data_IF_661017817941
#
_entry.id   IF_661017817941
#
_cell.length_a   1.000
_cell.length_b   1.000
_cell.length_c   1.000
_cell.angle_alpha   90.00
_cell.angle_beta   90.00
_cell.angle_gamma   90.00
#
_symmetry.space_group_name_H-M   'P 1'
#
loop_
_entity.id
_entity.type
_entity.pdbx_description
1 polymer ?
#
# COMPACT_ATOMS: atom_id res chain seq x y z
N UNK A 1 3.27 0.27 11.64
CA UNK A 1 2.46 -0.72 12.45
C UNK A 1 3.70 -1.83 12.76
N UNK A 2 3.92 -2.06 14.21
CA UNK A 2 4.63 -3.64 14.23
C UNK A 2 3.72 -4.79 13.93
N UNK A 3 5.02 -5.36 13.40
CA UNK A 3 4.40 -6.93 12.88
C UNK A 3 4.79 -7.76 14.03
N UNK A 4 3.54 -8.72 14.36
CA UNK A 4 3.44 -9.86 15.43
C UNK A 4 3.44 -10.54 15.13
N UNK A 5 3.47 -11.93 15.56
CA UNK A 5 3.02 -13.27 15.44
C UNK A 5 2.50 -13.77 16.63
N UNK A 6 1.26 -13.35 16.99
CA UNK A 6 0.49 -13.66 18.14
C UNK A 6 0.36 -15.33 18.52
N UNK A 7 0.45 -16.16 19.47
CA UNK A 7 0.41 -17.59 19.85
C UNK A 7 -1.48 -18.18 19.35
N UNK A 8 -1.61 -18.88 18.48
CA UNK A 8 -2.67 -19.29 18.00
C UNK A 8 -3.57 -19.33 18.73
N UNK A 9 -3.59 -19.60 20.21
CA UNK A 9 -4.61 -19.87 21.20
C UNK A 9 -4.90 -18.38 21.97
N UNK A 10 -3.97 -17.38 21.92
CA UNK A 10 -4.01 -16.16 22.39
C UNK A 10 -5.15 -15.76 22.12
N UNK A 11 -6.00 -15.07 22.88
CA UNK A 11 -7.37 -14.29 22.95
C UNK A 11 -7.24 -13.34 23.68
N UNK A 12 -7.84 -12.01 22.91
CA UNK A 12 -8.08 -10.43 24.41
C UNK A 12 -9.78 -10.75 24.28
N UNK A 13 -9.72 -9.93 25.04
CA UNK A 13 -11.12 -9.68 25.59
C UNK A 13 -11.90 -8.80 24.09
N UNK A 14 -13.10 -9.25 24.17
CA UNK A 14 -13.84 -8.66 22.37
C UNK A 14 -14.39 -7.18 22.96
N UNK A 15 -14.72 -6.44 24.11
CA UNK A 15 -14.72 -5.29 24.58
C UNK A 15 -13.79 -4.22 24.70
N UNK A 16 -12.50 -5.10 24.97
CA UNK A 16 -11.69 -4.06 25.05
C UNK A 16 -10.55 -4.25 23.56
N UNK A 17 -11.18 -4.70 22.65
CA UNK A 17 -10.54 -4.31 21.19
C UNK A 17 -11.71 -2.82 20.88
N UNK A 18 -10.77 -1.88 20.46
CA UNK A 18 -10.75 -0.91 19.39
C UNK A 18 -9.66 -0.30 18.44
N UNK A 19 -10.71 -1.01 17.57
CA UNK A 19 -10.41 -0.95 15.99
C UNK A 19 -10.11 0.68 15.33
N UNK A 20 -10.67 1.71 15.78
CA UNK A 20 -10.99 2.97 15.15
C UNK A 20 -9.76 3.49 16.08
N UNK A 21 -8.92 3.40 17.56
CA UNK A 21 -7.69 3.70 18.25
C UNK A 21 -6.68 3.18 17.29
N UNK A 22 -5.81 4.53 17.21
CA UNK A 22 -4.56 4.85 16.31
C UNK A 22 -3.22 4.14 17.10
N UNK A 23 -3.37 4.50 18.55
CA UNK A 23 -2.51 3.59 19.51
C UNK A 23 -2.35 1.99 19.23
N UNK A 24 -3.62 1.55 19.15
CA UNK A 24 -3.13 -0.21 18.70
C UNK A 24 -2.41 -0.60 17.93
N UNK A 25 -1.89 0.12 16.37
CA UNK A 25 -1.34 0.17 15.28
C UNK A 25 0.38 0.59 15.71
N UNK A 26 -0.04 1.63 16.54
CA UNK A 26 1.63 1.96 16.57
C UNK A 26 2.50 1.75 18.40
N UNK A 27 1.65 1.13 19.17
CA UNK A 27 2.07 0.36 20.48
C UNK A 27 1.42 -0.99 20.65
N UNK A 28 0.05 -1.24 20.36
CA UNK A 28 -0.24 -2.36 21.06
C UNK A 28 0.07 -3.57 19.57
N UNK A 29 -0.97 -5.09 20.00
CA UNK A 29 -0.88 -5.84 19.20
C UNK A 29 -2.28 -5.99 18.77
N UNK A 30 -2.32 -5.39 17.22
CA UNK A 30 -3.53 -5.44 16.56
C UNK A 30 -3.46 -6.57 15.89
N UNK A 31 -2.39 -7.60 15.67
CA UNK A 31 -2.70 -8.78 15.00
C UNK A 31 -3.09 -9.85 15.75
N UNK A 32 -2.95 -9.68 17.34
CA UNK A 32 -3.92 -10.42 18.51
C UNK A 32 -5.48 -10.01 18.10
N UNK A 33 -5.57 -8.54 18.09
CA UNK A 33 -6.96 -8.53 17.82
C UNK A 33 -7.66 -8.83 16.68
N UNK A 34 -7.00 -8.68 15.57
CA UNK A 34 -7.71 -9.58 14.34
C UNK A 34 -7.69 -11.17 14.65
N UNK A 35 -6.61 -11.27 15.31
CA UNK A 35 -7.01 -13.24 15.57
C UNK A 35 -7.95 -13.45 16.51
N UNK A 36 -8.16 -13.08 17.28
CA UNK A 36 -9.13 -13.31 18.40
C UNK A 36 -11.09 -12.88 17.51
N UNK A 37 -10.99 -11.38 16.66
CA UNK A 37 -12.13 -10.99 15.89
C UNK A 37 -12.15 -12.21 15.03
N UNK A 38 -11.28 -12.75 13.81
CA UNK A 38 -11.68 -14.03 12.95
C UNK A 38 -12.06 -15.22 13.46
N UNK A 39 -11.77 -15.61 14.76
CA UNK A 39 -12.04 -16.64 15.55
C UNK A 39 -13.28 -16.83 16.33
N UNK A 40 -13.71 -15.41 16.95
CA UNK A 40 -14.53 -15.42 17.91
C UNK A 40 -15.74 -14.66 17.48
N UNK A 41 -15.66 -13.37 16.59
CA UNK A 41 -16.40 -12.65 15.81
C UNK A 41 -16.28 -11.92 15.34
N UNK A 42 -16.10 -12.89 13.60
CA UNK A 42 -15.53 -12.40 12.20
C UNK A 42 -16.42 -10.96 11.78
N UNK A 43 -17.67 -10.69 12.10
CA UNK A 43 -18.04 -9.62 11.99
C UNK A 43 -18.72 -8.63 13.64
N UNK A 44 -18.08 -7.80 13.92
CA UNK A 44 -18.03 -7.28 14.62
C UNK A 44 -18.47 -5.58 14.74
N UNK A 45 -18.83 -5.64 16.21
CA UNK A 45 -19.42 -3.86 15.73
C UNK A 45 -18.43 -2.87 16.72
N UNK A 46 -17.97 -2.05 16.00
CA UNK A 46 -17.18 -1.15 16.80
C UNK A 46 -17.85 -0.11 17.22
N UNK A 47 -18.44 0.27 18.10
CA UNK A 47 -18.74 1.39 19.08
C UNK A 47 -17.44 2.56 19.06
N UNK A 48 -17.78 3.79 18.72
CA UNK A 48 -16.92 5.07 18.85
C UNK A 48 -17.70 6.12 19.83
N UNK A 49 -18.92 6.29 19.58
CA UNK A 49 -20.03 7.31 20.16
C UNK A 49 -21.37 6.89 20.81
N UNK A 50 -22.09 7.37 21.64
CA UNK A 50 -23.52 7.15 21.65
C UNK A 50 -24.49 6.69 20.23
N UNK A 51 -24.47 5.46 19.84
CA UNK A 51 -25.41 5.15 18.74
C UNK A 51 -24.30 5.15 17.34
N UNK A 52 -23.34 5.48 17.17
CA UNK A 52 -22.25 5.67 15.86
C UNK A 52 -21.14 4.39 15.87
N UNK A 53 -20.96 3.94 15.02
CA UNK A 53 -20.14 2.66 14.89
C UNK A 53 -19.87 2.36 13.77
N UNK A 54 -18.92 1.37 13.52
CA UNK A 54 -19.26 0.18 12.22
C UNK A 54 -18.96 -0.94 12.52
N UNK A 55 -19.31 -1.71 11.35
CA UNK A 55 -19.29 -3.08 11.06
C UNK A 55 -17.90 -3.34 10.62
N UNK A 56 -16.60 -4.55 11.23
CA UNK A 56 -15.65 -4.88 10.98
C UNK A 56 -15.19 -6.50 10.59
N UNK A 57 -15.34 -6.66 9.31
CA UNK A 57 -15.18 -7.58 8.95
C UNK A 57 -13.40 -7.82 8.69
N UNK A 58 -13.63 -9.36 9.07
CA UNK A 58 -11.94 -9.56 9.63
C UNK A 58 -11.65 -10.95 8.45
N UNK A 59 -12.48 -11.61 8.66
CA UNK A 59 -12.14 -12.76 7.52
C UNK A 59 -12.25 -12.81 6.40
N UNK A 60 -11.36 -13.57 5.29
CA UNK A 60 -10.86 -13.34 3.86
C UNK A 60 -11.81 -12.87 3.22
N UNK A 61 -12.53 -13.76 3.20
CA UNK A 61 -13.90 -14.65 2.38
C UNK A 61 -14.93 -13.51 2.62
N UNK A 62 -15.28 -12.56 3.65
CA UNK A 62 -15.99 -11.72 4.01
C UNK A 62 -15.29 -10.13 3.17
N UNK A 63 -14.02 -9.93 3.71
CA UNK A 63 -13.64 -8.59 3.28
C UNK A 63 -13.15 -8.68 1.73
N UNK A 64 -13.28 -9.83 1.20
CA UNK A 64 -13.10 -10.02 -0.61
C UNK A 64 -14.99 -9.25 -0.79
N UNK A 65 -15.65 -10.07 -0.24
CA UNK A 65 -17.31 -10.10 -0.88
C UNK A 65 -17.69 -8.45 -0.60
N UNK A 66 -17.15 -7.59 0.11
CA UNK A 66 -17.51 -6.58 0.87
C UNK A 66 -16.43 -5.61 -0.15
N UNK A 67 -15.27 -5.75 -0.35
CA UNK A 67 -14.90 -5.09 -1.50
C UNK A 67 -15.44 -5.15 -2.89
N UNK A 68 -15.96 -6.52 -2.78
CA UNK A 68 -16.10 -6.67 -4.31
C UNK A 68 -17.86 -6.56 -4.84
N UNK A 69 -18.11 -6.43 -4.18
CA UNK A 69 -20.25 -6.46 -4.23
C UNK A 69 -20.02 -4.79 -3.95
N UNK A 70 -20.04 -4.30 -5.26
CA UNK A 70 -19.92 -2.72 -5.47
C UNK A 70 -21.66 -2.11 -5.11
N UNK A 71 -22.82 -3.10 -5.88
CA UNK A 71 -24.21 -2.70 -5.48
C UNK A 71 -24.64 -3.12 -4.32
N UNK A 72 -24.01 -3.67 -3.18
CA UNK A 72 -24.41 -3.94 -2.08
C UNK A 72 -23.45 -2.79 -1.20
N UNK A 73 -22.11 -2.50 -1.53
CA UNK A 73 -20.99 -1.94 -0.91
C UNK A 73 -20.37 -0.68 -1.38
N UNK A 74 -21.30 0.74 -1.44
CA UNK A 74 -20.77 1.78 -2.49
C UNK A 74 -19.31 2.08 -1.81
N UNK A 75 -18.32 2.38 -2.36
CA UNK A 75 -17.54 3.33 -2.25
C UNK A 75 -17.58 5.11 -2.10
N UNK A 76 -18.74 5.63 -2.63
CA UNK A 76 -19.23 6.49 -3.12
C UNK A 76 -19.16 7.68 -1.32
N UNK A 77 -19.59 7.07 -0.48
CA UNK A 77 -19.49 7.32 1.01
C UNK A 77 -19.15 7.52 1.79
N UNK A 78 -17.66 7.26 1.45
CA UNK A 78 -16.25 7.15 2.21
C UNK A 78 -15.63 5.75 2.17
N UNK A 79 -14.48 5.97 2.24
CA UNK A 79 -13.38 5.01 1.76
C UNK A 79 -12.41 4.46 3.10
N UNK A 80 -12.60 5.55 4.17
CA UNK A 80 -12.13 5.08 5.59
C UNK A 80 -12.51 5.64 6.50
N UNK A 81 -12.36 4.95 7.81
CA UNK A 81 -12.97 5.45 9.21
C UNK A 81 -12.79 6.99 9.76
N UNK A 82 -11.74 7.63 8.75
CA UNK A 82 -11.35 9.18 9.25
C UNK A 82 -13.16 9.73 8.56
N UNK A 83 -13.79 9.34 7.76
CA UNK A 83 -14.94 9.94 6.89
C UNK A 83 -15.84 9.35 7.63
N UNK A 84 -16.16 9.04 8.37
CA UNK A 84 -17.40 8.15 9.25
C UNK A 84 -18.19 9.12 9.51
N UNK A 85 -17.71 10.02 9.88
CA UNK A 85 -18.82 11.29 10.75
C UNK A 85 -19.13 12.28 9.85
N UNK A 86 -18.27 11.94 8.49
CA UNK A 86 -18.77 13.49 7.76
C UNK A 86 -18.64 12.79 5.93
N UNK A 87 -19.79 13.30 5.25
CA UNK A 87 -19.80 12.84 4.24
C UNK A 87 -18.77 13.00 2.96
N UNK A 88 -17.57 11.95 2.36
CA UNK A 88 -16.73 12.43 1.53
C UNK A 88 -16.77 13.71 0.50
N UNK A 89 -15.93 14.81 0.31
CA UNK A 89 -16.53 15.58 -0.42
C UNK A 89 -15.87 15.10 -2.04
N UNK A 90 -15.18 14.28 -2.22
CA UNK A 90 -14.83 13.84 -2.92
C UNK A 90 -16.15 12.60 -3.64
N UNK A 91 -16.61 11.98 -2.95
CA UNK A 91 -17.37 10.90 -3.22
C UNK A 91 -17.94 11.19 -4.45
N UNK A 92 -18.22 9.86 -5.74
CA UNK A 92 -18.76 10.01 -7.03
C UNK A 92 -17.74 11.32 -7.76
N UNK A 93 -16.74 11.45 -7.47
CA UNK A 93 -15.93 12.67 -8.29
C UNK A 93 -14.23 12.08 -8.41
N UNK A 94 -13.77 11.99 -7.65
CA UNK A 94 -12.72 10.96 -7.28
C UNK A 94 -12.52 9.54 -7.50
N UNK A 95 -11.37 8.75 -8.47
CA UNK A 95 -11.93 7.96 -8.81
C UNK A 95 -12.30 6.72 -7.84
N UNK A 96 -11.20 6.77 -6.98
CA UNK A 96 -11.45 5.38 -6.09
C UNK A 96 -12.33 5.83 -4.98
N UNK A 97 -13.25 7.06 -5.21
CA UNK A 97 -14.48 7.29 -4.29
C UNK A 97 -15.50 7.45 -5.68
N UNK A 98 -15.73 6.50 -6.56
CA UNK A 98 -16.89 5.87 -7.59
C UNK A 98 -16.94 4.98 -7.48
N UNK A 99 -18.71 4.29 -8.02
CA UNK A 99 -19.02 2.73 -7.80
C UNK A 99 -19.07 2.30 -10.09
N UNK A 100 -18.98 1.26 -10.44
CA UNK A 100 -19.41 1.27 -11.64
C UNK A 100 -20.55 1.75 -11.83
N UNK A 101 -21.16 2.34 -12.65
CA UNK A 101 -20.40 1.86 -13.94
C UNK A 101 -18.98 3.48 -14.53
N UNK A 102 -19.53 4.54 -13.39
CA UNK A 102 -18.22 5.97 -13.79
C UNK A 102 -17.19 4.98 -13.26
N UNK A 103 -16.96 4.32 -12.23
CA UNK A 103 -15.40 3.87 -12.04
C UNK A 103 -14.61 3.37 -13.08
N UNK A 104 -15.74 1.88 -13.54
CA UNK A 104 -14.89 1.67 -15.11
C UNK A 104 -14.44 2.48 -16.27
N UNK A 105 -15.03 3.87 -16.37
CA UNK A 105 -14.90 5.00 -17.43
C UNK A 105 -13.69 5.32 -17.48
N UNK A 106 -13.14 6.02 -15.84
CA UNK A 106 -11.93 6.85 -15.03
C UNK A 106 -10.56 5.16 -15.56
N UNK A 107 -10.92 3.97 -15.22
CA UNK A 107 -10.05 2.93 -15.08
C UNK A 107 -9.51 2.53 -16.25
N UNK A 108 -10.77 2.45 -17.81
CA UNK A 108 -10.44 1.69 -18.90
C UNK A 108 -9.35 3.27 -19.59
N UNK A 109 -9.82 4.35 -18.78
CA UNK A 109 -8.92 5.23 -19.90
C UNK A 109 -7.65 5.48 -19.23
N UNK A 110 -7.63 5.56 -17.91
CA UNK A 110 -6.18 5.18 -17.38
C UNK A 110 -5.08 4.19 -17.04
N UNK A 111 -5.66 3.07 -17.76
CA UNK A 111 -5.14 1.39 -17.55
C UNK A 111 -3.66 1.56 -18.20
N UNK A 112 -3.61 2.00 -19.45
CA UNK A 112 -2.38 2.04 -20.09
C UNK A 112 -1.35 2.90 -19.65
N UNK A 113 -1.46 3.82 -18.83
CA UNK A 113 -0.27 4.43 -17.76
C UNK A 113 -0.14 3.54 -16.54
N UNK A 114 -0.34 2.73 -16.11
CA UNK A 114 -0.56 1.57 -15.16
C UNK A 114 -0.27 0.45 -16.14
N UNK A 115 -0.08 -0.02 -16.85
CA UNK A 115 0.10 -1.13 -17.38
C UNK A 115 1.68 -1.87 -16.78
N UNK A 116 1.49 -3.28 -17.03
CA UNK A 116 3.50 -3.43 -16.84
C UNK A 116 4.19 -3.10 -17.76
N UNK A 117 3.67 -3.28 -18.94
CA UNK A 117 4.54 -2.29 -20.07
C UNK A 117 4.99 -0.80 -19.61
N UNK A 118 4.15 -0.04 -19.01
CA UNK A 118 4.38 1.20 -18.58
C UNK A 118 5.44 1.18 -17.21
N UNK A 119 5.18 0.42 -17.12
CA UNK A 119 6.10 -0.16 -15.16
C UNK A 119 7.41 -0.63 -15.20
N UNK A 120 7.26 -1.29 -16.33
CA UNK A 120 9.13 -1.51 -17.04
C UNK A 120 9.85 -0.51 -18.02
N UNK A 121 8.89 0.23 -18.42
CA UNK A 121 10.00 1.20 -19.21
C UNK A 121 10.58 2.24 -18.08
N UNK A 122 9.99 2.17 -17.06
CA UNK A 122 10.83 3.04 -15.67
C UNK A 122 11.73 2.26 -14.65
N UNK A 123 12.28 0.93 -15.18
CA UNK A 123 12.76 -0.06 -14.49
C UNK A 123 14.04 0.27 -14.30
N UNK A 124 14.83 1.11 -15.44
CA UNK A 124 16.20 1.38 -15.32
C UNK A 124 16.41 2.62 -14.47
N UNK A 125 15.84 3.16 -15.08
CA UNK A 125 15.34 4.59 -13.54
C UNK A 125 15.21 4.75 -12.23
N UNK A 126 14.58 3.79 -12.50
CA UNK A 126 14.21 2.70 -10.64
C UNK A 126 15.48 2.06 -10.13
N UNK A 127 16.29 1.49 -10.93
CA UNK A 127 17.08 1.18 -10.63
C UNK A 127 18.38 1.80 -9.85
N UNK A 128 18.41 2.38 -11.01
CA UNK A 128 19.61 4.03 -10.77
C UNK A 128 19.31 4.56 -9.51
N UNK A 129 17.91 5.07 -9.36
CA UNK A 129 17.46 5.54 -7.94
C UNK A 129 17.64 4.68 -6.62
N UNK A 130 17.30 3.36 -6.81
CA UNK A 130 17.45 2.73 -5.72
C UNK A 130 19.02 2.36 -5.31
N UNK A 131 19.82 2.28 -6.02
CA UNK A 131 21.52 1.95 -6.16
C UNK A 131 22.09 3.33 -5.72
N UNK A 132 21.27 4.79 -6.06
CA UNK A 132 22.20 5.73 -5.47
C UNK A 132 21.53 5.93 -3.54
N UNK A 133 20.07 5.50 -3.58
CA UNK A 133 19.20 5.78 -2.29
C UNK A 133 20.41 5.01 -1.51
N UNK A 134 20.67 3.46 -1.43
CA UNK A 134 21.23 2.64 -0.74
C UNK A 134 23.20 2.65 -0.55
N UNK A 135 23.87 3.74 -1.54
CA UNK A 135 24.79 3.82 -1.74
C UNK A 135 25.91 4.29 -0.43
N UNK A 136 25.02 5.06 0.43
CA UNK A 136 25.60 5.72 1.65
C UNK A 136 25.45 4.28 3.15
N UNK A 137 24.49 3.33 2.52
CA UNK A 137 24.37 2.65 3.81
C UNK A 137 25.28 1.44 3.42
N UNK A 138 26.50 1.53 2.30
CA UNK A 138 27.11 0.48 2.09
C UNK A 138 28.94 1.13 2.76
N UNK A 139 28.32 2.25 3.46
CA UNK A 139 29.81 2.61 4.45
C UNK A 139 29.91 1.98 5.55
N UNK A 140 29.38 0.73 6.06
CA UNK A 140 29.26 0.49 7.55
C UNK A 140 28.57 0.79 8.81
N UNK A 141 28.42 2.25 8.72
CA UNK A 141 27.34 3.39 9.22
C UNK A 141 25.94 2.81 9.81
N UNK A 142 25.55 3.32 10.75
CA UNK A 142 24.15 3.45 11.02
C UNK A 142 23.17 3.90 9.98
N UNK A 143 22.42 3.50 9.19
CA UNK A 143 21.21 4.48 7.84
C UNK A 143 19.98 3.60 8.24
N UNK A 144 19.08 5.05 8.23
CA UNK A 144 17.78 4.93 8.41
C UNK A 144 16.98 4.46 6.75
N UNK A 145 16.78 3.22 6.58
CA UNK A 145 16.37 2.37 5.80
C UNK A 145 14.52 3.05 4.97
N UNK A 146 14.34 3.77 6.40
CA UNK A 146 12.68 4.06 6.22
C UNK A 146 12.78 5.68 5.68
N UNK A 147 13.29 6.14 6.18
CA UNK A 147 13.84 7.91 5.62
C UNK A 147 13.87 7.59 4.47
N UNK A 148 15.19 7.22 3.77
CA UNK A 148 15.83 6.89 2.43
C UNK A 148 14.98 6.19 1.60
N UNK A 149 13.89 5.09 1.55
CA UNK A 149 12.94 4.53 0.99
C UNK A 149 11.73 5.29 0.78
N UNK A 150 11.28 6.24 1.42
CA UNK A 150 9.84 7.40 1.86
C UNK A 150 10.03 8.27 0.43
N UNK A 151 10.93 8.81 -0.35
CA UNK A 151 11.10 9.27 -1.62
C UNK A 151 10.92 8.27 -2.49
N UNK A 152 11.17 7.08 -2.63
CA UNK A 152 11.60 6.58 -4.07
C UNK A 152 10.03 6.27 -4.47
N UNK A 153 8.78 6.30 -3.57
CA UNK A 153 7.69 5.59 -4.36
C UNK A 153 7.18 7.26 -5.00
N UNK A 154 7.43 8.80 -3.94
CA UNK A 154 6.91 10.07 -4.47
C UNK A 154 7.89 10.23 -5.82
N UNK A 155 8.88 9.85 -6.21
CA UNK A 155 9.68 10.10 -6.98
C UNK A 155 9.26 9.57 -8.16
N UNK A 156 8.84 8.29 -8.06
CA UNK A 156 8.21 7.36 -9.35
C UNK A 156 7.12 8.20 -9.63
N UNK A 157 6.04 8.86 -8.41
CA UNK A 157 4.53 9.36 -8.75
C UNK A 157 5.24 10.69 -9.53
N UNK A 158 6.11 11.55 -8.91
CA UNK A 158 6.32 12.43 -9.27
C UNK A 158 6.71 12.72 -11.55
N UNK A 159 7.91 12.03 -11.19
CA UNK A 159 7.95 11.39 -12.86
C UNK A 159 7.14 10.88 -13.31
N UNK A 160 6.05 10.07 -13.00
CA UNK A 160 4.73 9.98 -14.16
C UNK A 160 3.47 11.18 -13.88
N UNK A 161 3.73 11.86 -13.47
CA UNK A 161 2.70 13.04 -13.33
C UNK A 161 3.48 14.63 -13.65
N UNK A 162 4.78 14.53 -14.41
CA UNK A 162 6.00 15.35 -14.62
C UNK A 162 5.80 16.81 -13.95
N UNK A 163 5.86 16.24 -12.71
CA UNK A 163 6.23 17.19 -11.41
C UNK A 163 7.77 17.34 -10.98
N UNK A 164 8.25 18.49 -10.68
CA UNK A 164 9.73 18.89 -10.35
C UNK A 164 10.32 18.28 -9.22
N UNK A 165 11.75 17.89 -9.82
CA UNK A 165 12.28 16.72 -8.82
C UNK A 165 12.31 17.86 -7.35
N UNK A 166 12.25 19.20 -7.25
CA UNK A 166 12.86 20.17 -6.26
C UNK A 166 11.29 19.95 -5.18
N UNK A 167 10.45 19.29 -5.66
CA UNK A 167 9.07 19.68 -5.15
C UNK A 167 8.81 18.49 -4.12
N UNK A 168 9.92 17.34 -4.59
CA UNK A 168 9.08 15.69 -4.05
C UNK A 168 9.28 16.22 -2.28
N UNK A 169 10.52 16.16 -1.87
CA UNK A 169 9.89 16.36 -0.47
C UNK A 169 8.96 17.26 0.11
N UNK A 170 9.08 18.65 -0.51
CA UNK A 170 7.26 19.29 -0.08
C UNK A 170 6.15 18.13 -0.33
N UNK A 171 6.04 17.83 -0.86
CA UNK A 171 5.47 17.07 -1.65
C UNK A 171 4.68 15.78 -0.72
N UNK A 172 6.18 15.14 -0.15
CA UNK A 172 5.99 14.10 0.59
C UNK A 172 5.54 14.34 2.17
N UNK A 173 5.64 15.90 2.73
CA UNK A 173 5.36 16.48 3.55
C UNK A 173 4.09 16.59 3.80
N UNK A 174 3.46 17.26 3.03
CA UNK A 174 1.78 17.46 2.29
C UNK A 174 1.24 16.15 2.61
N UNK A 175 1.64 15.04 2.04
CA UNK A 175 1.11 13.76 1.59
C UNK A 175 0.87 13.61 2.92
N UNK A 176 2.12 13.47 3.93
CA UNK A 176 1.69 13.02 5.55
C UNK A 176 1.00 13.86 5.95
N UNK A 177 1.39 14.88 6.12
CA UNK A 177 0.32 16.05 6.63
C UNK A 177 -1.38 15.77 6.44
N UNK A 178 -2.09 15.43 5.51
CA UNK A 178 -2.74 14.75 4.77
C UNK A 178 -3.36 13.79 5.51
N UNK A 179 -3.05 12.54 5.17
CA UNK A 179 -2.58 11.14 5.49
C UNK A 179 -3.01 10.50 7.42
N UNK A 180 -1.93 11.44 7.64
CA UNK A 180 -1.36 11.22 9.30
C UNK A 180 -1.60 12.90 9.90
N UNK A 181 -2.86 13.77 9.70
CA UNK A 181 -2.54 14.37 10.80
C UNK A 181 -2.23 14.75 12.20
N UNK A 182 -2.35 13.80 12.72
CA UNK A 182 -2.19 13.40 14.06
C UNK A 182 -0.70 13.02 14.33
N UNK A 183 0.18 12.76 13.51
CA UNK A 183 1.82 12.30 14.12
C UNK A 183 2.34 13.64 14.30
N UNK A 184 2.77 14.17 15.04
CA UNK A 184 3.55 15.08 15.64
C UNK A 184 4.78 15.38 14.95
N UNK A 185 4.97 14.78 13.61
CA UNK A 185 6.05 15.44 12.88
C UNK A 185 5.37 16.01 11.89
N UNK A 186 4.20 16.17 11.46
CA UNK A 186 3.28 16.76 10.84
C UNK A 186 2.31 17.51 11.27
N UNK A 187 1.88 17.43 12.75
CA UNK A 187 0.77 18.11 13.10
C UNK A 187 1.04 19.67 13.15
N UNK A 188 0.27 20.81 12.79
CA UNK A 188 0.26 21.94 12.64
C UNK A 188 -0.66 22.45 13.86
N UNK A 189 -1.08 22.10 14.64
CA UNK A 189 -2.49 22.53 15.81
C UNK A 189 -3.75 21.76 15.98
N UNK A 190 -4.71 21.56 15.25
CA UNK A 190 -5.36 20.37 15.33
C UNK A 190 -5.53 19.28 14.61
N UNK A 191 -5.72 18.02 14.10
CA UNK A 191 -5.58 17.15 13.03
C UNK A 191 -6.30 17.53 12.24
N UNK A 192 -7.56 18.42 12.69
CA UNK A 192 -8.59 18.81 11.13
C UNK A 192 -7.88 20.13 10.36
N UNK A 193 -7.08 21.16 11.30
CA UNK A 193 -6.44 22.20 10.67
C UNK A 193 -5.32 21.51 9.83
N UNK A 194 -4.27 20.97 10.23
CA UNK A 194 -3.64 20.07 9.87
C UNK A 194 -3.94 19.62 8.02
N UNK A 195 -4.78 18.33 8.36
CA UNK A 195 -5.43 17.64 7.00
C UNK A 195 -5.91 19.03 5.98
N UNK A 196 -6.71 20.07 6.90
CA UNK A 196 -7.12 20.56 5.92
C UNK A 196 -6.63 22.10 4.94
N UNK A 197 -5.15 22.88 5.96
CA UNK A 197 -4.37 23.22 5.46
C UNK A 197 -2.97 22.74 4.16
N UNK A 198 -2.80 21.19 4.55
CA UNK A 198 -2.31 20.30 3.10
C UNK A 198 -2.91 20.02 2.34
N UNK A 199 -3.94 19.56 2.48
CA UNK A 199 -5.48 19.68 1.29
C UNK A 199 -5.21 20.70 0.46
N UNK A 200 -5.53 22.10 0.84
CA UNK A 200 -5.32 23.34 0.50
C UNK A 200 -4.43 23.19 -0.10
N UNK A 201 -3.07 23.49 0.33
CA UNK A 201 -1.78 23.34 -0.27
C UNK A 201 -1.56 22.98 -1.62
N UNK A 202 -1.68 21.35 -1.22
CA UNK A 202 -1.70 20.16 -2.82
C UNK A 202 -3.03 20.22 -3.81
N UNK A 203 -4.27 21.09 -3.59
CA UNK A 203 -4.97 21.52 -4.52
C UNK A 203 -4.16 22.83 -5.17
N UNK A 204 -3.53 23.54 -4.62
CA UNK A 204 -3.34 25.11 -5.28
C UNK A 204 -1.97 24.61 -6.06
N UNK A 205 -1.42 23.22 -5.46
CA UNK A 205 0.02 22.94 -6.48
C UNK A 205 -0.57 22.72 -7.41
N UNK A 206 -1.49 21.72 -7.56
CA UNK A 206 -1.96 21.28 -8.79
C UNK A 206 -3.13 21.94 -9.81
N UNK A 207 -3.73 23.04 -8.93
CA UNK A 207 -4.37 24.02 -9.71
C UNK A 207 -3.29 24.91 -11.28
N UNK A 208 -2.11 25.27 -10.21
CA UNK A 208 -1.19 25.59 -11.64
C UNK A 208 -0.40 24.22 -12.34
N UNK A 209 -0.58 23.13 -11.92
CA UNK A 209 0.03 22.28 -12.91
C UNK A 209 -0.91 21.42 -13.82
N UNK A 210 -2.33 21.84 -13.65
CA UNK A 210 -3.36 21.41 -14.58
C UNK A 210 -3.24 22.65 -15.64
N UNK A 211 -3.21 24.32 -14.91
CA UNK A 211 -2.74 24.99 -15.97
C UNK A 211 -2.02 25.41 -17.09
N UNK A 212 -0.62 24.57 -16.52
CA UNK A 212 0.56 24.60 -17.03
C UNK A 212 0.32 22.98 -18.17
N UNK A 213 -0.03 22.33 -17.52
CA UNK A 213 -0.94 20.99 -19.11
C UNK A 213 -1.39 21.65 -19.94
N UNK A 214 -2.62 22.17 -19.85
CA UNK A 214 -3.46 23.00 -20.66
C UNK A 214 -2.63 23.63 -21.57
N UNK A 215 -1.99 24.16 -21.22
CA UNK A 215 -0.86 25.58 -22.05
C UNK A 215 -0.03 24.65 -23.18
N UNK A 216 0.85 24.20 -22.42
CA UNK A 216 1.88 23.02 -22.75
C UNK A 216 1.54 21.18 -22.91
N UNK A 217 0.72 20.63 -23.18
CA UNK A 217 0.78 19.36 -23.06
C UNK A 217 1.41 18.41 -23.35
N UNK A 218 1.60 17.25 -21.83
CA UNK A 218 3.03 16.81 -22.00
C UNK A 218 2.19 15.52 -22.41
N UNK A 219 3.47 14.03 -22.46
CA UNK A 219 2.43 12.32 -22.11
C UNK A 219 3.12 12.04 -20.86
N UNK A 220 2.22 13.07 -20.03
CA UNK A 220 2.05 12.58 -18.76
C UNK A 220 0.72 12.57 -18.12
N UNK A 221 0.75 12.19 -16.72
CA UNK A 221 -0.45 11.63 -16.34
C UNK A 221 -1.50 12.86 -15.66
N UNK A 222 -1.01 14.27 -15.53
CA UNK A 222 -1.71 15.51 -15.12
C UNK A 222 -2.37 15.46 -16.25
N UNK A 223 -1.63 16.00 -17.67
CA UNK A 223 -1.84 16.07 -19.28
C UNK A 223 -3.23 15.11 -19.42
N UNK A 224 -2.65 13.92 -19.35
CA UNK A 224 -3.88 12.60 -19.31
C UNK A 224 -4.99 12.85 -18.65
N UNK A 225 -5.26 12.98 -17.65
CA UNK A 225 -6.03 13.71 -16.86
C UNK A 225 -7.40 14.43 -17.63
N UNK A 226 -6.78 15.36 -18.33
CA UNK A 226 -7.49 16.70 -19.30
C UNK A 226 -8.51 15.81 -20.18
N UNK A 227 -8.07 14.72 -20.41
CA UNK A 227 -8.50 14.39 -21.80
C UNK A 227 -9.34 13.15 -21.45
N UNK A 228 -9.38 13.15 -19.80
CA UNK A 228 -10.34 12.12 -19.90
C UNK A 228 -12.33 12.28 -19.82
N UNK A 229 -12.75 11.74 -20.25
CA UNK A 229 -14.61 11.44 -20.45
C UNK A 229 -15.11 10.83 -19.55
N UNK A 230 -15.66 11.28 -18.72
CA UNK A 230 -16.53 10.52 -17.65
C UNK A 230 -17.57 11.29 -17.75
N UNK A 231 -18.80 10.02 -17.78
CA UNK A 231 -20.94 10.21 -17.63
C UNK A 231 -21.08 11.29 -19.37
N UNK A 232 -20.18 10.26 -20.34
CA UNK A 232 -19.97 10.81 -21.85
C UNK A 232 -19.66 12.60 -21.85
N UNK A 233 -19.08 13.52 -20.54
CA UNK A 233 -18.37 14.89 -21.06
C UNK A 233 -16.80 14.60 -20.17
N UNK A 234 -16.04 15.81 -20.59
CA UNK A 234 -15.17 16.09 -19.72
C UNK A 234 -14.99 15.99 -18.23
N UNK A 235 -13.97 16.00 -17.57
CA UNK A 235 -14.02 16.25 -15.99
C UNK A 235 -14.27 17.34 -15.60
N UNK A 236 -14.74 18.25 -14.90
CA UNK A 236 -14.80 19.55 -14.27
C UNK A 236 -13.27 19.55 -13.84
N UNK A 237 -13.00 20.85 -13.09
CA UNK A 237 -11.36 21.14 -12.96
C UNK A 237 -11.66 20.51 -11.11
N UNK A 238 -12.98 20.46 -10.41
CA UNK A 238 -12.59 20.03 -9.21
C UNK A 238 -12.86 18.46 -9.42
N UNK A 239 -13.41 17.72 -10.06
CA UNK A 239 -12.55 16.11 -10.61
C UNK A 239 -11.57 16.27 -10.93
N UNK A 240 -10.74 17.34 -11.46
CA UNK A 240 -9.68 17.04 -12.03
C UNK A 240 -8.49 16.75 -10.84
N UNK A 241 -8.78 18.15 -9.73
CA UNK A 241 -7.85 18.24 -8.48
C UNK A 241 -8.11 17.35 -7.71
N UNK A 242 -9.18 16.91 -7.39
CA UNK A 242 -9.22 15.55 -6.42
C UNK A 242 -8.70 14.37 -7.20
N UNK A 243 -8.75 13.88 -8.28
CA UNK A 243 -8.32 13.09 -9.13
C UNK A 243 -6.35 13.09 -8.64
N UNK A 244 -5.91 14.21 -8.93
CA UNK A 244 -4.49 14.63 -8.52
C UNK A 244 -4.06 14.26 -7.22
N UNK A 245 -5.08 14.61 -6.52
CA UNK A 245 -4.95 14.53 -4.68
C UNK A 245 -4.95 12.55 -4.74
N UNK A 246 -5.82 12.45 -5.39
CA UNK A 246 -5.93 10.99 -5.12
C UNK A 246 -4.68 10.15 -6.15
N UNK A 247 -3.54 10.27 -6.68
CA UNK A 247 -2.55 9.81 -7.44
C UNK A 247 -1.39 10.68 -6.26
N UNK A 248 -1.44 11.31 -5.79
CA UNK A 248 -0.52 11.91 -5.26
C UNK A 248 -0.50 10.72 -3.95
N UNK A 249 -2.02 10.88 -2.88
CA UNK A 249 -1.51 10.43 -1.78
C UNK A 249 -1.31 8.78 -1.68
N UNK A 250 -2.07 8.28 -3.20
CA UNK A 250 -2.08 6.52 -3.41
C UNK A 250 -0.40 6.14 -3.28
N UNK A 251 0.90 6.93 -4.31
CA UNK A 251 2.03 6.71 -4.58
C UNK A 251 3.05 7.10 -3.12
N UNK A 252 2.28 7.72 -1.92
CA UNK A 252 3.72 7.92 -1.22
C UNK A 252 4.00 6.96 -0.02
N UNK A 253 2.94 6.58 0.56
CA UNK A 253 2.92 5.86 1.87
C UNK A 253 3.07 3.96 1.58
N UNK A 254 2.07 3.59 0.73
CA UNK A 254 1.87 2.04 0.86
C UNK A 254 3.71 1.02 0.51
N UNK A 255 4.22 1.46 -0.24
CA UNK A 255 5.54 0.60 -1.49
C UNK A 255 6.58 1.27 -0.34
N UNK A 256 6.68 2.50 0.49
CA UNK A 256 7.50 2.63 1.25
C UNK A 256 7.62 1.90 2.43
N UNK A 257 6.31 2.02 2.93
CA UNK A 257 6.06 0.72 4.33
C UNK A 257 5.96 -0.67 3.75
N UNK A 258 5.97 -1.53 2.77
CA UNK A 258 6.52 -2.53 2.21
C UNK A 258 7.75 -2.97 2.35
N UNK A 259 8.75 -1.81 1.21
CA UNK A 259 9.63 -2.27 1.50
C UNK A 259 10.86 -2.03 3.09
N UNK A 260 9.83 -1.00 3.93
CA UNK A 260 10.96 -1.09 5.21
C UNK A 260 10.74 -2.25 6.15
N UNK A 261 9.20 -2.81 6.21
CA UNK A 261 8.76 -3.79 6.81
C UNK A 261 9.21 -5.07 6.34
N UNK A 262 9.85 -5.31 4.68
CA UNK A 262 10.22 -6.25 4.31
C UNK A 262 12.04 -6.38 4.45
N UNK A 263 12.62 -4.98 4.66
CA UNK A 263 13.94 -5.10 5.10
C UNK A 263 13.90 -5.62 6.42
N UNK A 264 13.11 -5.22 7.67
CA UNK A 264 13.14 -5.44 8.60
C UNK A 264 13.14 -7.00 9.21
N UNK A 265 12.25 -7.53 8.42
CA UNK A 265 11.67 -9.24 8.35
C UNK A 265 13.35 -9.53 7.85
N UNK A 266 13.88 -8.97 6.55
CA UNK A 266 14.94 -9.85 6.11
C UNK A 266 16.29 -9.53 6.17
N UNK A 267 16.30 -8.46 7.87
CA UNK A 267 16.92 -8.39 8.42
C UNK A 267 17.05 -9.43 9.54
N UNK A 268 16.03 -10.29 10.03
CA UNK A 268 16.07 -11.19 10.89
C UNK A 268 16.46 -10.48 12.40
N UNK A 269 16.60 -11.90 13.30
CA UNK A 269 17.09 -11.22 14.48
C UNK A 269 18.38 -10.46 14.66
N UNK A 270 18.41 -9.83 15.88
CA UNK A 270 19.56 -8.78 16.36
C UNK A 270 21.02 -10.49 15.96
N UNK A 271 20.99 -11.29 15.74
CA UNK A 271 22.32 -11.74 15.82
C UNK A 271 22.93 -12.50 14.38
N UNK A 272 22.87 -11.43 13.35
CA UNK A 272 23.41 -10.82 12.51
C UNK A 272 23.54 -11.70 10.95
N UNK A 273 22.70 -12.98 10.90
CA UNK A 273 22.95 -14.25 9.80
C UNK A 273 22.08 -13.47 8.52
N UNK A 274 20.75 -12.71 9.11
CA UNK A 274 20.12 -12.25 7.69
C UNK A 274 19.26 -13.17 6.99
N UNK A 275 17.92 -12.94 7.10
CA UNK A 275 17.10 -14.43 6.44
C UNK A 275 16.96 -13.84 4.84
N UNK A 276 17.93 -13.30 4.08
CA UNK A 276 18.47 -13.30 2.36
C UNK A 276 17.56 -14.34 2.08
N UNK A 277 16.71 -14.89 1.27
CA UNK A 277 16.18 -16.25 0.75
C UNK A 277 16.97 -15.90 -0.64
N UNK A 278 18.44 -17.04 -0.14
CA UNK A 278 19.24 -17.15 -1.74
C UNK A 278 18.08 -17.74 -2.80
N UNK A 279 17.36 -18.53 -2.49
CA UNK A 279 17.04 -19.50 -3.30
C UNK A 279 15.49 -19.39 -3.64
N UNK A 280 15.09 -18.41 -3.01
CA UNK A 280 13.83 -18.08 -3.91
C UNK A 280 13.63 -16.93 -4.68
N UNK A 281 12.26 -17.04 -5.73
CA UNK A 281 12.05 -16.38 -7.11
C UNK A 281 11.72 -14.81 -6.51
N UNK A 282 12.44 -13.95 -7.44
CA UNK A 282 12.42 -13.11 -6.80
C UNK A 282 10.64 -12.08 -6.31
N UNK A 283 9.64 -12.83 -7.24
CA UNK A 283 8.33 -12.74 -7.37
C UNK A 283 7.69 -13.18 -6.28
N UNK A 284 8.07 -14.41 -5.67
CA UNK A 284 7.25 -15.09 -4.85
C UNK A 284 7.62 -13.92 -3.44
N UNK A 285 9.00 -13.76 -3.02
CA UNK A 285 9.35 -12.96 -2.61
C UNK A 285 8.76 -11.68 -2.36
N UNK A 286 8.17 -10.88 -3.52
CA UNK A 286 7.51 -9.43 -3.04
C UNK A 286 6.17 -10.01 -3.19
N UNK A 287 5.77 -10.91 -3.92
CA UNK A 287 4.10 -11.88 -3.36
C UNK A 287 3.69 -11.65 -1.74
N UNK A 288 5.15 -11.86 -0.64
CA UNK A 288 5.37 -12.25 0.58
C UNK A 288 5.00 -11.11 1.08
N UNK A 289 6.50 -10.25 0.70
CA UNK A 289 6.42 -8.75 1.09
C UNK A 289 5.41 -7.90 1.04
N UNK A 290 4.27 -7.84 -0.04
CA UNK A 290 3.22 -7.51 0.05
C UNK A 290 2.38 -8.26 0.97
N UNK A 291 2.05 -9.67 1.31
CA UNK A 291 1.24 -9.81 2.12
C UNK A 291 1.68 -9.52 3.42
N UNK A 292 2.56 -9.62 3.76
CA UNK A 292 3.41 -9.62 5.63
C UNK A 292 3.12 -8.07 5.98
N UNK A 293 3.40 -7.36 4.67
CA UNK A 293 3.02 -5.44 5.22
C UNK A 293 1.73 -5.16 5.67
N UNK A 294 1.03 -5.56 4.16
CA UNK A 294 -0.12 -5.10 4.30
C UNK A 294 -0.67 -3.90 4.28
N UNK A 295 0.13 -3.07 4.02
CA UNK A 295 0.41 -1.24 4.17
C UNK A 295 -0.80 -0.50 4.59
N UNK A 296 -2.17 -1.14 3.40
CA UNK A 296 -3.43 -0.82 4.25
C UNK A 296 -4.06 -1.71 4.71
N UNK A 297 -4.38 -1.22 6.00
CA UNK A 297 -4.95 -1.65 7.26
C UNK A 297 -6.70 -2.73 7.14
N UNK A 298 -7.20 -1.41 6.05
CA UNK A 298 -8.63 -1.87 5.79
C UNK A 298 -9.42 -0.85 4.74
N UNK A 299 -10.06 -0.85 4.22
CA UNK A 299 -10.64 0.27 2.98
C UNK A 299 -12.36 0.07 4.21
N UNK A 300 -13.18 1.30 4.14
CA UNK A 300 -14.57 1.67 4.51
C UNK A 300 -15.62 1.49 3.13
N UNK A 301 -16.28 0.73 3.02
CA UNK A 301 -17.80 0.78 2.42
C UNK A 301 -19.39 1.18 3.43
N UNK A 302 -20.01 1.69 2.37
CA UNK A 302 -21.33 1.73 3.07
C UNK A 302 -22.45 0.68 2.41
N UNK A 303 -23.39 0.09 3.31
CA UNK A 303 -24.08 -0.80 3.13
C UNK A 303 -25.47 -0.08 2.23
N UNK A 304 -25.37 -0.12 0.85
CA UNK A 304 -26.87 0.15 0.07
C UNK A 304 -28.40 -0.47 0.48
N UNK A 305 -28.40 -1.60 0.96
CA UNK A 305 -29.03 -2.57 1.41
C UNK A 305 -28.77 -3.26 2.32
N UNK A 306 -30.10 -3.90 3.49
CA UNK A 306 -29.72 -4.73 4.48
C UNK A 306 -29.21 -6.01 4.00
N UNK A 307 -27.81 -6.38 4.81
CA UNK A 307 -27.08 -7.59 4.42
C UNK A 307 -27.22 -8.40 5.76
N UNK A 308 -27.67 -9.57 5.64
CA UNK A 308 -27.03 -10.45 6.60
C UNK A 308 -25.64 -11.40 6.40
N UNK A 309 -25.56 -11.42 7.44
CA UNK A 309 -23.84 -11.90 7.50
C UNK A 309 -23.70 -12.47 8.76
N UNK A 310 -22.91 -14.00 9.51
CA UNK A 310 -22.48 -14.26 10.48
C UNK A 310 -24.03 -13.91 11.56
N UNK A 311 -25.12 -14.01 10.72
CA UNK A 311 -26.36 -14.29 11.93
C UNK A 311 -26.74 -12.68 12.48
N UNK A 312 -26.21 -11.82 11.71
CA UNK A 312 -25.89 -10.59 12.02
C UNK A 312 -26.87 -9.76 11.03
N UNK A 313 -27.96 -8.82 11.13
CA UNK A 313 -28.17 -7.55 10.19
C UNK A 313 -27.18 -6.28 9.97
N UNK A 314 -26.40 -6.41 9.22
CA UNK A 314 -26.07 -4.84 8.56
C UNK A 314 -26.81 -4.21 8.24
N UNK A 315 -27.47 -3.08 8.39
CA UNK A 315 -28.63 -2.10 7.74
C UNK A 315 -28.02 -1.37 6.48
N UNK A 316 -29.09 -1.31 5.56
CA UNK A 316 -28.95 0.34 4.70
C UNK A 316 -27.84 1.14 5.42
N UNK A 317 -26.89 1.85 5.06
CA UNK A 317 -26.47 2.87 5.34
C UNK A 317 -25.50 2.30 6.44
N UNK A 318 -25.01 1.83 6.84
CA UNK A 318 -24.36 1.14 8.12
C UNK A 318 -22.58 1.38 6.94
N UNK A 319 -21.61 1.72 7.48
CA UNK A 319 -20.54 1.61 7.38
C UNK A 319 -20.23 0.18 8.01
N UNK A 320 -18.92 -0.41 6.89
CA UNK A 320 -18.44 -1.67 6.58
C UNK A 320 -17.47 -1.52 6.29
N UNK A 321 -16.26 -1.73 7.67
CA UNK A 321 -15.04 -1.41 7.54
C UNK A 321 -14.08 -3.46 7.07
N UNK A 322 -13.85 -3.47 5.97
CA UNK A 322 -13.14 -4.62 5.53
C UNK A 322 -11.82 -4.30 5.82
N UNK A 323 -11.10 -5.35 6.79
CA UNK A 323 -9.85 -5.23 7.54
C UNK A 323 -8.85 -6.43 6.28
N UNK A 324 -8.21 -5.46 5.15
CA UNK A 324 -7.14 -6.44 4.35
C UNK A 324 -6.05 -6.69 5.54
N UNK A 325 -5.27 -6.50 6.25
CA UNK A 325 -4.06 -7.13 7.36
C UNK A 325 -4.62 -7.91 8.26
N UNK A 326 -5.73 -8.15 8.46
CA UNK A 326 -6.19 -8.85 9.26
C UNK A 326 -6.57 -10.27 7.81
N UNK A 327 -7.20 -9.95 7.10
CA UNK A 327 -7.67 -11.08 5.76
C UNK A 327 -6.29 -11.97 4.88
N UNK A 328 -5.59 -10.91 5.05
CA UNK A 328 -3.87 -11.65 4.81
C UNK A 328 -3.27 -12.44 5.50
N UNK A 329 -3.80 -12.72 6.77
CA UNK A 329 -3.39 -13.46 7.91
C UNK A 329 -4.57 -14.57 8.51
N UNK A 330 -5.66 -15.13 7.33
CA UNK A 330 -6.67 -15.58 7.75
C UNK A 330 -6.24 -16.91 7.49
N UNK A 331 -6.16 -17.84 8.72
CA UNK A 331 -5.93 -18.94 8.76
C UNK A 331 -6.56 -19.86 8.02
N UNK A 332 -7.68 -19.94 7.68
CA UNK A 332 -8.84 -20.65 6.93
C UNK A 332 -8.03 -20.81 5.20
N UNK A 333 -7.21 -20.06 4.90
CA UNK A 333 -6.78 -19.59 3.62
C UNK A 333 -5.57 -19.55 3.51
N UNK A 334 -4.56 -18.93 4.62
CA UNK A 334 -3.07 -18.93 4.93
C UNK A 334 -2.64 -20.09 6.18
N UNK A 335 -2.22 -21.44 5.17
CA UNK A 335 -1.31 -22.01 6.21
C UNK A 335 -0.02 -20.94 6.97
N UNK A 336 0.11 -21.25 8.34
CA UNK A 336 1.07 -20.62 8.89
C UNK A 336 1.10 -18.97 8.53
N UNK A 337 0.21 -18.18 8.48
CA UNK A 337 0.01 -16.85 7.91
C UNK A 337 1.08 -16.01 9.07
N UNK A 338 1.90 -16.31 10.16
CA UNK A 338 2.36 -15.25 10.84
C UNK A 338 4.13 -15.83 10.86
N UNK A 339 4.11 -16.82 9.36
CA UNK A 339 5.78 -17.17 8.88
C UNK A 339 5.45 -16.15 7.17
N UNK A 340 6.81 -15.55 7.37
CA UNK A 340 7.28 -14.95 6.21
C UNK A 340 7.95 -15.91 5.27
N UNK A 341 7.23 -16.44 4.42
CA UNK A 341 7.52 -17.57 3.35
C UNK A 341 7.54 -16.89 1.98
N UNK A 342 9.02 -16.24 1.43
CA UNK A 342 9.34 -16.62 0.08
C UNK A 342 8.84 -17.16 -1.07
N UNK A 343 8.41 -18.28 -0.84
CA UNK A 343 8.22 -19.54 -1.47
C UNK A 343 6.71 -19.80 -1.51
N UNK A 344 5.77 -19.38 -0.74
CA UNK A 344 4.23 -19.30 -0.57
C UNK A 344 3.54 -19.91 -1.58
N UNK A 345 3.26 -20.57 -2.04
CA UNK A 345 2.39 -21.16 -3.41
C UNK A 345 0.98 -21.95 -3.06
N UNK A 346 -0.23 -21.53 -3.23
CA UNK A 346 -0.66 -20.37 -4.12
C UNK A 346 -0.50 -18.95 -2.82
N UNK A 347 -0.21 -17.88 -2.98
CA UNK A 347 -0.52 -16.49 -2.24
C UNK A 347 -1.21 -15.60 -2.86
N UNK A 348 -2.88 -15.95 -2.11
CA UNK A 348 -3.98 -15.32 -2.92
C UNK A 348 -4.42 -14.37 -1.91
N UNK A 349 -3.25 -13.51 -1.89
CA UNK A 349 -3.56 -11.95 -0.61
C UNK A 349 -4.52 -10.89 -1.35
N UNK A 350 -4.80 -10.21 -0.61
CA UNK A 350 -5.72 -9.17 -1.24
C UNK A 350 -5.20 -7.71 -1.09
N UNK A 351 -3.72 -7.66 -0.79
CA UNK A 351 -2.87 -6.41 -0.27
C UNK A 351 -3.48 -4.70 -1.61
N UNK A 352 -3.46 -5.57 -2.77
CA UNK A 352 -4.60 -4.32 -3.65
C UNK A 352 -6.08 -4.29 -3.30
N UNK A 353 -6.40 -4.87 -2.18
CA UNK A 353 -7.74 -4.64 -2.12
C UNK A 353 -8.71 -5.91 -3.63
N UNK A 354 -9.99 -5.83 -3.24
CA UNK A 354 -11.16 -7.02 -4.11
C UNK A 354 -11.81 -6.37 -5.58
N UNK A 355 -12.36 -7.06 -6.21
CA UNK A 355 -13.36 -6.73 -7.11
C UNK A 355 -12.70 -5.17 -7.96
N UNK A 356 -13.56 -4.27 -8.43
CA UNK A 356 -13.42 -3.27 -9.68
C UNK A 356 -12.40 -2.24 -9.27
N UNK A 357 -12.30 -2.31 -8.27
CA UNK A 357 -11.28 -0.93 -7.33
C UNK A 357 -9.63 -2.06 -7.41
N UNK A 358 -10.03 -3.13 -7.28
CA UNK A 358 -8.62 -3.69 -7.65
C UNK A 358 -7.51 -3.10 -8.55
N UNK A 359 -6.15 -2.36 -8.34
CA UNK A 359 -5.19 -2.41 -9.47
C UNK A 359 -4.95 -3.20 -10.64
N UNK A 360 -5.13 -2.89 -11.97
CA UNK A 360 -5.18 -4.09 -12.85
C UNK A 360 -4.03 -4.32 -13.11
N UNK A 361 -2.84 -4.03 -12.25
CA UNK A 361 -1.59 -4.55 -12.79
C UNK A 361 -1.64 -6.39 -12.36
N UNK A 362 -2.29 -7.37 -11.60
CA UNK A 362 -2.30 -8.15 -11.99
C UNK A 362 -3.28 -9.03 -12.18
N UNK A 363 -4.02 -10.15 -13.11
CA UNK A 363 -5.30 -10.87 -13.12
C UNK A 363 -4.87 -11.63 -12.23
N UNK A 364 -7.08 -11.42 -11.91
CA UNK A 364 -7.37 -12.93 -11.10
C UNK A 364 -7.14 -14.20 -11.68
N UNK A 365 -6.08 -14.91 -10.76
CA UNK A 365 -5.93 -16.47 -10.60
C UNK A 365 -4.99 -17.28 -11.77
N UNK A 366 -3.98 -15.82 -12.80
CA UNK A 366 -3.40 -16.62 -13.32
C UNK A 366 -1.50 -16.83 -13.44
N UNK A 367 -1.35 -17.44 -11.94
CA UNK A 367 -0.16 -17.70 -11.45
C UNK A 367 0.80 -18.59 -12.95
N UNK A 368 0.36 -18.95 -14.03
CA UNK A 368 1.56 -19.71 -15.18
C UNK A 368 1.80 -18.43 -15.94
N UNK A 369 1.76 -17.45 -16.39
CA UNK A 369 1.66 -16.76 -17.70
C UNK A 369 2.91 -16.54 -17.50
N UNK A 370 3.69 -15.95 -16.50
CA UNK A 370 5.45 -15.45 -16.37
C UNK A 370 5.96 -16.64 -15.82
N UNK A 371 6.15 -17.46 -16.13
CA UNK A 371 7.32 -18.51 -15.59
C UNK A 371 8.33 -18.43 -16.80
N UNK A 372 7.98 -18.22 -18.18
CA UNK A 372 8.77 -17.89 -19.03
C UNK A 372 9.52 -16.71 -19.69
N UNK A 373 9.57 -15.66 -18.82
CA UNK A 373 10.90 -14.03 -19.41
C UNK A 373 11.35 -13.89 -18.28
N UNK A 374 11.79 -14.83 -16.93
CA UNK A 374 12.71 -14.49 -16.41
C UNK A 374 14.16 -15.84 -15.94
N UNK A 375 13.74 -16.73 -17.35
CA UNK A 375 14.46 -17.54 -16.77
C UNK A 375 16.23 -17.89 -17.13
N UNK A 376 16.83 -17.40 -18.26
CA UNK A 376 17.94 -17.75 -18.68
C UNK A 376 19.05 -16.58 -18.91
N UNK A 377 19.18 -15.65 -18.71
CA UNK A 377 20.52 -14.68 -18.77
C UNK A 377 20.81 -13.84 -17.80
N UNK A 378 20.26 -14.26 -16.03
CA UNK A 378 21.05 -13.70 -15.11
C UNK A 378 21.44 -14.60 -14.41
N UNK A 379 21.21 -15.82 -14.32
CA UNK A 379 22.22 -16.88 -13.78
C UNK A 379 23.74 -16.99 -13.92
N UNK A 380 24.18 -16.87 -15.43
CA UNK A 380 25.81 -16.91 -15.76
C UNK A 380 26.54 -15.77 -15.14
N UNK A 381 25.66 -14.29 -14.89
CA UNK A 381 26.50 -13.35 -14.62
C UNK A 381 26.90 -13.29 -13.04
N UNK A 382 25.86 -13.33 -11.98
CA UNK A 382 26.19 -13.12 -10.97
C UNK A 382 27.15 -14.54 -10.14
N UNK A 383 27.32 -15.56 -11.07
CA UNK A 383 28.68 -16.53 -10.81
C UNK A 383 29.81 -16.16 -10.66
N UNK A 384 29.87 -15.17 -11.94
CA UNK A 384 31.29 -14.64 -12.18
C UNK A 384 31.66 -13.50 -11.44
N UNK A 385 31.16 -12.81 -10.68
CA UNK A 385 31.15 -11.74 -10.01
C UNK A 385 31.51 -12.15 -8.35
N UNK A 386 30.82 -13.36 -8.27
CA UNK A 386 30.78 -14.15 -6.61
C UNK A 386 32.42 -14.76 -6.57
N UNK A 387 32.59 -15.21 -7.85
CA UNK A 387 33.63 -16.17 -7.84
C UNK A 387 35.08 -15.39 -7.52
N UNK A 388 35.22 -14.19 -7.97
CA UNK A 388 36.41 -13.06 -8.60
C UNK A 388 36.64 -12.39 -7.10
N UNK A 389 35.83 -12.23 -6.34
CA UNK A 389 35.74 -11.69 -4.68
C UNK A 389 36.48 -12.79 -3.51
N UNK A 390 36.08 -14.15 -4.15
CA UNK A 390 36.76 -15.18 -3.48
C UNK A 390 38.25 -15.69 -3.55
N UNK A 391 38.48 -15.06 -4.35
CA UNK A 391 39.96 -15.26 -4.99
C UNK A 391 40.67 -14.39 -4.87
N UNK A 392 40.57 -12.94 -4.33
CA UNK A 392 41.29 -11.86 -3.70
C UNK A 392 41.33 -11.96 -2.33
N UNK A 393 40.45 -12.55 -1.51
CA UNK A 393 40.99 -12.24 -0.21
C UNK A 393 41.19 -13.80 0.44
N UNK A 394 41.66 -14.67 -0.27
CA UNK A 394 42.71 -15.94 -0.15
C UNK A 394 44.05 -15.49 -0.98
N UNK A 395 44.26 -14.33 -1.11
CA UNK A 395 45.50 -14.00 -2.00
C UNK A 395 46.32 -13.36 -0.77
N UNK A 396 45.69 -12.87 0.37
CA UNK A 396 45.87 -11.68 1.17
C UNK A 396 46.09 -12.25 2.55
N UNK A 397 45.61 -13.99 2.73
CA UNK A 397 46.45 -14.45 3.98
C UNK A 397 47.21 -15.44 3.93
N UNK A 398 48.06 -15.09 2.94
CA UNK A 398 49.49 -16.30 2.81
C UNK A 398 50.31 -15.19 2.48
N UNK A 399 51.18 -14.55 3.39
CA UNK A 399 52.41 -13.41 3.50
C UNK A 399 53.03 -14.53 4.93
N UNK A 400 54.08 -15.26 4.97
CA UNK A 400 54.95 -15.65 6.06
C UNK A 400 55.90 -14.48 6.54
N UNK A 401 55.77 -14.45 7.94
CA UNK A 401 56.45 -13.69 8.96
C UNK A 401 57.58 -14.61 9.00
N UNK A 402 58.69 -13.89 8.10
CA UNK A 402 60.01 -14.08 8.33
C UNK A 402 60.97 -13.33 8.82
N UNK A 403 61.74 -12.98 10.23
CA UNK A 403 62.62 -12.40 10.96
C UNK A 403 63.40 -12.50 10.07
N UNK A 404 64.71 -11.18 10.15
CA UNK A 404 65.58 -10.99 11.06
C UNK A 404 65.49 -9.80 10.96
#
# INVERSE_FOLDING_TARGET
MRITAPDPRERVRLDGIDLADKTLYAQGDAHLAWQTLRAESPLFWQSRSAGEGFWAVTRLKDVRRVLSEHETFTSEAGTAIAMLDSPDPAGGSMMQSTDPPRHHEYRRQLAGRFSSNAAASQAEWIRSFVRKTVEPALDGGVWDAAAAFTRLPMAVGARMMDLPDEDIDRLIHLAFSSLAPGDPHFSRGTEQATALSAHFEIMLYFEERLAEARKNPADDLISHLLTLTVDGRPLADDELLVNCLSLLLGAVVTTAQTISATLVELAGPRDGEGRWPRDAPLDGLVDEALRWSSPVNHFMRRARVDVEMHGQTIRAGDAVTAWIASANRDEEVFARPYEFDPTRSPNPHIVFGAGSHRPSTRPEGDHRRYRDCAGTEHRRRLSTALGAQRNSRRRLDRKPVRGY
#
